data_IF_765438205212
#
_entry.id   IF_765438205212
#
_cell.length_a   1.000
_cell.length_b   1.000
_cell.length_c   1.000
_cell.angle_alpha   90.00
_cell.angle_beta   90.00
_cell.angle_gamma   90.00
#
_symmetry.space_group_name_H-M   'P 1'
#
loop_
_entity.id
_entity.type
_entity.pdbx_description
1 polymer ?
#
# COMPACT_ATOMS: atom_id res chain seq x y z
N UNK A 1 35.21 -21.30 -54.39
CA UNK A 1 34.21 -21.61 -55.71
C UNK A 1 32.90 -21.36 -55.61
N UNK A 2 32.99 -20.51 -56.49
CA UNK A 2 32.01 -20.18 -57.25
C UNK A 2 30.54 -19.55 -56.27
N UNK A 3 30.13 -17.99 -56.45
CA UNK A 3 30.22 -17.03 -57.30
C UNK A 3 29.65 -16.69 -57.83
N UNK A 4 28.82 -15.34 -57.92
CA UNK A 4 27.80 -14.78 -59.06
C UNK A 4 26.38 -14.73 -58.85
N UNK A 5 25.79 -13.60 -59.17
CA UNK A 5 25.93 -12.30 -59.12
C UNK A 5 24.44 -11.89 -59.36
N UNK A 6 24.44 -10.22 -59.24
CA UNK A 6 23.35 -9.36 -60.11
C UNK A 6 22.10 -9.41 -60.40
N UNK A 7 21.24 -8.54 -60.23
CA UNK A 7 21.12 -7.53 -61.36
C UNK A 7 19.95 -6.90 -60.39
N UNK A 8 20.23 -5.72 -60.26
CA UNK A 8 19.78 -4.18 -60.85
C UNK A 8 17.67 -3.69 -60.92
N UNK A 9 18.12 -3.45 -60.51
CA UNK A 9 16.60 -1.98 -60.87
C UNK A 9 16.69 -1.39 -61.96
N UNK A 10 15.68 -0.62 -62.91
CA UNK A 10 15.53 0.56 -62.49
C UNK A 10 14.11 1.39 -62.23
N UNK A 11 13.40 2.21 -62.04
CA UNK A 11 13.50 3.66 -62.02
C UNK A 11 12.38 4.17 -63.04
N UNK A 12 11.44 4.58 -62.88
CA UNK A 12 10.97 5.88 -63.22
C UNK A 12 9.57 6.76 -62.59
N UNK A 13 9.21 7.23 -62.36
CA UNK A 13 8.25 8.96 -62.82
C UNK A 13 8.63 9.49 -64.19
N UNK A 14 7.51 10.27 -64.54
CA UNK A 14 6.57 10.89 -64.21
C UNK A 14 5.87 11.72 -64.73
N UNK A 15 4.64 12.51 -63.80
CA UNK A 15 3.93 13.63 -64.41
C UNK A 15 2.65 13.70 -65.26
N UNK A 16 1.48 14.42 -64.87
CA UNK A 16 1.23 15.41 -65.47
C UNK A 16 -0.92 15.44 -65.39
N UNK A 17 -0.72 16.46 -64.64
CA UNK A 17 -1.33 17.93 -64.90
C UNK A 17 -2.97 17.34 -65.79
N UNK A 18 -4.44 17.83 -65.56
CA UNK A 18 -4.70 19.38 -65.38
C UNK A 18 -6.43 18.85 -65.28
N UNK A 19 -7.05 20.02 -64.69
CA UNK A 19 -7.57 21.15 -64.59
C UNK A 19 -8.87 21.05 -65.53
N UNK A 20 -10.20 21.49 -65.27
CA UNK A 20 -11.31 22.54 -65.52
C UNK A 20 -12.41 22.04 -64.75
N UNK A 21 -12.68 23.18 -63.95
CA UNK A 21 -14.21 23.75 -64.59
C UNK A 21 -15.13 23.14 -64.47
N UNK A 22 -16.27 23.95 -63.69
CA UNK A 22 -17.53 23.96 -64.55
C UNK A 22 -18.57 23.74 -63.39
N UNK A 23 -19.57 24.76 -63.11
CA UNK A 23 -20.82 25.43 -62.90
C UNK A 23 -21.99 24.31 -61.84
N UNK A 24 -22.02 25.76 -61.01
CA UNK A 24 -23.74 26.04 -60.56
C UNK A 24 -24.20 25.98 -61.97
N UNK A 25 -25.67 26.19 -61.75
CA UNK A 25 -27.05 26.23 -60.66
C UNK A 25 -28.06 25.56 -60.87
N UNK A 26 -28.79 25.95 -59.56
CA UNK A 26 -30.27 26.45 -59.32
C UNK A 26 -31.54 25.32 -58.68
N UNK A 27 -31.85 26.83 -58.06
CA UNK A 27 -32.73 26.73 -56.78
C UNK A 27 -34.48 26.62 -57.93
N UNK A 28 -35.22 26.12 -57.23
CA UNK A 28 -36.28 26.78 -56.29
C UNK A 28 -37.33 25.72 -55.69
N UNK A 29 -37.36 26.16 -54.51
CA UNK A 29 -39.04 26.84 -53.85
C UNK A 29 -40.25 25.51 -54.19
N UNK A 30 -40.59 25.10 -52.80
CA UNK A 30 -41.71 25.51 -52.52
C UNK A 30 -42.43 24.72 -51.13
N UNK A 31 -42.74 25.54 -49.95
CA UNK A 31 -44.18 25.26 -48.81
C UNK A 31 -45.40 24.95 -49.59
N UNK A 32 -46.54 24.63 -48.63
CA UNK A 32 -46.27 24.34 -47.67
C UNK A 32 -47.03 23.21 -46.98
N UNK A 33 -47.71 23.84 -45.44
CA UNK A 33 -49.02 22.83 -45.32
C UNK A 33 -49.08 21.24 -44.35
N UNK A 34 -48.89 21.48 -43.08
CA UNK A 34 -50.30 21.97 -42.17
C UNK A 34 -50.58 20.31 -41.28
N UNK A 35 -50.94 20.95 -39.90
CA UNK A 35 -52.23 19.51 -39.37
C UNK A 35 -51.56 18.35 -38.42
N UNK A 36 -51.02 18.76 -37.36
CA UNK A 36 -52.14 18.14 -36.23
C UNK A 36 -51.52 17.06 -35.62
N UNK A 37 -52.16 17.04 -34.11
CA UNK A 37 -52.80 15.86 -33.46
C UNK A 37 -51.49 15.16 -32.77
N UNK A 38 -51.20 15.40 -31.66
CA UNK A 38 -51.66 14.42 -30.06
C UNK A 38 -51.11 13.45 -30.19
N UNK A 39 -49.54 13.09 -29.18
CA UNK A 39 -50.08 12.28 -28.33
C UNK A 39 -49.49 12.49 -26.76
N UNK A 40 -50.19 12.52 -25.79
CA UNK A 40 -49.80 12.69 -24.42
C UNK A 40 -49.36 11.15 -24.19
N UNK A 41 -47.66 11.40 -23.63
CA UNK A 41 -47.45 9.87 -22.41
C UNK A 41 -45.81 10.01 -22.51
N UNK A 42 -45.24 10.08 -22.48
CA UNK A 42 -44.39 9.73 -21.92
C UNK A 42 -43.87 9.52 -20.35
N UNK A 43 -43.94 9.27 -19.50
CA UNK A 43 -43.50 9.11 -18.11
C UNK A 43 -41.87 9.86 -18.17
N UNK A 44 -42.30 10.55 -17.10
CA UNK A 44 -41.45 11.40 -15.94
C UNK A 44 -40.74 10.04 -15.42
N UNK A 45 -39.32 9.29 -15.98
CA UNK A 45 -38.62 8.68 -15.32
C UNK A 45 -38.17 9.56 -14.06
N UNK A 46 -37.92 9.22 -12.80
CA UNK A 46 -37.89 9.76 -11.78
C UNK A 46 -36.08 9.79 -12.00
N UNK A 47 -35.54 11.45 -11.14
CA UNK A 47 -34.49 11.65 -11.13
C UNK A 47 -33.85 11.69 -10.19
N UNK A 48 -34.35 10.90 -8.90
CA UNK A 48 -34.09 10.30 -7.88
C UNK A 48 -33.02 9.50 -7.53
N UNK A 49 -32.90 8.84 -8.66
CA UNK A 49 -31.54 8.19 -8.85
C UNK A 49 -30.00 8.44 -8.71
N UNK A 50 -30.32 9.30 -10.04
CA UNK A 50 -29.05 10.21 -10.22
C UNK A 50 -28.25 11.07 -9.49
N UNK A 51 -29.26 11.65 -8.73
CA UNK A 51 -29.05 13.01 -7.38
C UNK A 51 -28.05 12.29 -6.61
N UNK A 52 -28.23 10.99 -5.41
CA UNK A 52 -27.70 9.95 -5.09
C UNK A 52 -26.22 9.68 -5.25
N UNK A 53 -26.23 8.90 -6.38
CA UNK A 53 -25.26 8.96 -6.81
C UNK A 53 -23.71 10.02 -7.09
N UNK A 54 -24.26 11.22 -7.66
CA UNK A 54 -23.43 12.06 -7.36
C UNK A 54 -23.42 13.25 -6.39
N UNK A 55 -24.02 12.82 -4.94
CA UNK A 55 -23.56 13.02 -3.83
C UNK A 55 -22.82 12.37 -3.28
N UNK A 56 -22.41 10.98 -3.71
CA UNK A 56 -21.10 10.09 -3.22
C UNK A 56 -19.94 10.67 -3.75
N UNK A 57 -20.45 11.48 -5.00
CA UNK A 57 -19.12 11.52 -5.79
C UNK A 57 -18.37 12.63 -5.46
N UNK A 58 -19.12 13.80 -4.86
CA UNK A 58 -18.61 14.99 -3.74
C UNK A 58 -17.77 14.98 -2.91
N UNK A 59 -17.50 13.94 -1.71
CA UNK A 59 -16.85 13.60 -0.90
C UNK A 59 -15.78 13.63 -1.58
N UNK A 60 -14.27 14.49 -0.67
CA UNK A 60 -13.51 14.98 -1.31
C UNK A 60 -12.61 13.23 -0.39
N UNK A 61 -11.38 12.88 -1.47
CA UNK A 61 -10.71 11.73 -1.67
C UNK A 61 -10.07 11.99 0.07
N UNK A 62 -10.10 13.32 0.54
CA UNK A 62 -9.17 13.60 1.88
C UNK A 62 -10.20 13.15 2.95
N UNK A 63 -11.28 13.02 2.67
CA UNK A 63 -12.55 12.29 3.85
C UNK A 63 -12.40 11.34 3.94
N UNK A 64 -12.70 10.86 2.90
CA UNK A 64 -12.64 9.26 2.89
C UNK A 64 -11.88 8.63 3.61
N UNK A 65 -10.28 8.71 3.22
CA UNK A 65 -9.24 8.37 3.48
C UNK A 65 -9.16 8.43 5.04
N UNK A 66 -9.82 9.64 5.68
CA UNK A 66 -9.67 9.99 7.30
C UNK A 66 -10.35 9.02 7.60
N UNK A 67 -11.53 8.81 7.01
CA UNK A 67 -12.81 8.17 8.04
C UNK A 67 -12.56 6.41 7.69
N UNK A 68 -12.12 6.22 6.64
CA UNK A 68 -11.55 4.82 6.72
C UNK A 68 -10.37 4.50 7.60
N UNK A 69 -9.27 5.25 7.65
CA UNK A 69 -8.20 5.18 8.52
C UNK A 69 -8.63 5.64 10.02
N UNK A 70 -9.67 6.09 10.09
CA UNK A 70 -10.26 6.05 11.34
C UNK A 70 -11.13 4.72 11.62
N UNK A 71 -11.68 4.63 11.11
CA UNK A 71 -12.13 3.45 11.10
C UNK A 71 -11.77 1.99 11.05
N UNK A 72 -10.44 1.76 10.99
CA UNK A 72 -9.25 0.89 10.84
C UNK A 72 -8.83 0.97 12.23
N UNK A 73 -8.68 2.09 12.33
CA UNK A 73 -8.38 2.40 13.94
C UNK A 73 -9.11 2.11 14.97
N UNK A 74 -10.46 2.49 15.28
CA UNK A 74 -11.07 1.90 15.75
C UNK A 74 -11.75 0.71 15.83
N UNK A 75 -11.55 -0.23 14.77
CA UNK A 75 -11.48 -1.36 14.46
C UNK A 75 -10.59 -2.28 15.69
N UNK A 76 -9.19 -1.68 14.87
CA UNK A 76 -7.72 -2.32 16.18
C UNK A 76 -7.88 -2.27 17.29
N UNK A 77 -8.49 -1.19 17.80
CA UNK A 77 -8.68 -0.32 19.22
C UNK A 77 -9.58 -1.78 19.85
N UNK A 78 -10.96 -1.82 19.10
CA UNK A 78 -11.67 -3.19 19.63
C UNK A 78 -11.02 -4.61 19.63
N UNK A 79 -10.32 -4.52 18.34
CA UNK A 79 -9.77 -6.01 18.55
C UNK A 79 -8.72 -6.68 19.31
N UNK A 80 -7.77 -5.37 19.61
CA UNK A 80 -6.76 -5.10 20.90
C UNK A 80 -7.18 -5.04 22.39
N UNK A 81 -8.15 -4.84 22.19
CA UNK A 81 -9.32 -4.90 23.43
C UNK A 81 -9.47 -5.77 23.97
N UNK A 82 -10.02 -7.05 22.58
CA UNK A 82 -10.58 -8.24 22.95
C UNK A 82 -9.41 -9.13 23.27
N UNK A 83 -8.54 -8.96 22.83
CA UNK A 83 -7.20 -10.04 22.08
C UNK A 83 -5.78 -10.11 23.56
N UNK A 84 -5.98 -8.88 24.02
CA UNK A 84 -4.99 -8.60 25.07
C UNK A 84 -5.05 -9.38 26.39
N UNK A 85 -6.35 -9.00 26.78
CA UNK A 85 -6.74 -9.14 28.61
C UNK A 85 -5.80 -9.82 29.28
N UNK A 86 -5.90 -11.81 28.62
CA UNK A 86 -5.04 -12.70 29.52
C UNK A 86 -3.56 -12.08 29.38
N UNK A 87 -2.74 -12.20 28.30
CA UNK A 87 -1.64 -11.41 28.18
C UNK A 87 -1.04 -10.26 28.91
N UNK A 88 -1.88 -9.51 28.96
CA UNK A 88 -1.57 -8.03 29.96
C UNK A 88 -1.73 -8.36 31.08
N UNK A 89 -2.34 -9.22 32.15
CA UNK A 89 -2.44 -9.60 33.40
C UNK A 89 -1.31 -10.15 33.70
N UNK A 90 -1.28 -11.46 32.65
CA UNK A 90 0.40 -12.41 33.26
C UNK A 90 1.61 -11.05 33.31
N UNK A 91 1.58 -10.42 32.01
CA UNK A 91 3.14 -9.74 32.07
C UNK A 91 2.78 -8.17 32.77
N UNK A 92 1.75 -7.56 33.06
CA UNK A 92 1.59 -6.47 33.96
C UNK A 92 0.68 -6.46 35.12
N UNK A 93 -0.06 -7.35 35.31
CA UNK A 93 -0.69 -7.88 36.65
C UNK A 93 -2.37 -6.87 36.65
N UNK A 94 -2.69 -6.81 35.50
CA UNK A 94 -3.71 -6.13 35.09
C UNK A 94 -4.14 -6.14 33.58
N UNK A 95 -5.70 -6.29 33.34
CA UNK A 95 -5.84 -6.37 31.90
C UNK A 95 -6.16 -5.52 31.13
N UNK A 96 -5.88 -4.68 31.50
CA UNK A 96 -5.91 -3.16 30.51
C UNK A 96 -4.68 -2.77 30.15
N UNK A 97 -3.53 -2.75 31.03
CA UNK A 97 -2.30 -2.12 30.73
C UNK A 97 -1.83 -2.34 29.01
N UNK A 98 -1.80 -2.88 28.16
CA UNK A 98 -1.82 -3.32 26.53
C UNK A 98 -2.64 -2.46 26.27
N UNK A 99 -4.39 -2.40 26.62
CA UNK A 99 -5.08 -1.39 25.74
C UNK A 99 -4.79 -0.20 25.69
N UNK A 100 -4.64 0.75 27.50
CA UNK A 100 -4.37 1.87 27.17
C UNK A 100 -2.85 2.25 26.88
N UNK A 101 -1.96 1.37 26.38
CA UNK A 101 -0.79 1.63 25.91
C UNK A 101 -0.98 1.72 24.56
N UNK A 102 -1.85 0.93 23.57
CA UNK A 102 -2.40 1.32 22.57
C UNK A 102 -3.31 2.24 22.38
N UNK A 103 -4.20 2.76 23.34
CA UNK A 103 -4.80 4.14 23.27
C UNK A 103 -3.75 5.50 23.10
N UNK A 104 -2.78 5.52 24.02
CA UNK A 104 -1.71 6.25 24.26
C UNK A 104 -1.37 5.91 22.65
N UNK A 105 -0.73 4.88 22.46
CA UNK A 105 0.03 5.31 21.10
C UNK A 105 -0.76 5.71 19.72
N UNK A 106 -2.15 5.15 19.93
CA UNK A 106 -2.81 5.61 18.70
C UNK A 106 -3.09 7.65 18.76
N UNK A 107 -3.59 8.01 20.21
CA UNK A 107 -3.51 9.26 20.29
C UNK A 107 -1.99 10.18 19.68
N UNK A 108 -0.96 9.30 20.30
CA UNK A 108 0.50 10.37 20.01
C UNK A 108 -0.03 10.14 17.44
N UNK A 109 -0.12 8.79 17.71
CA UNK A 109 -0.52 8.81 15.72
C UNK A 109 -1.40 9.54 15.54
N UNK A 110 -2.59 10.04 15.60
CA UNK A 110 -3.68 10.94 15.30
C UNK A 110 -2.70 12.01 15.48
N UNK A 111 -1.95 12.33 16.30
CA UNK A 111 -1.30 13.72 16.59
C UNK A 111 -0.50 14.07 15.58
N UNK A 112 0.59 12.91 14.94
CA UNK A 112 1.50 12.61 14.15
C UNK A 112 0.80 12.80 12.40
N UNK A 113 -0.22 12.27 12.76
CA UNK A 113 -1.29 12.51 11.04
C UNK A 113 -1.67 13.69 11.14
N UNK A 114 -2.61 14.42 11.70
CA UNK A 114 -2.60 15.35 11.70
C UNK A 114 -1.58 16.75 11.23
N UNK A 115 -0.56 16.45 12.28
CA UNK A 115 1.03 17.40 12.18
C UNK A 115 1.11 16.87 10.68
N UNK A 116 1.23 15.74 10.44
CA UNK A 116 2.21 15.55 8.86
C UNK A 116 1.56 15.84 7.53
N UNK A 117 -0.19 16.15 7.81
CA UNK A 117 -1.21 16.54 6.78
C UNK A 117 -0.99 18.04 6.92
N UNK A 118 -0.79 18.66 7.06
CA UNK A 118 -0.62 19.95 7.62
C UNK A 118 0.82 20.41 6.41
N UNK A 119 1.78 19.47 6.86
CA UNK A 119 2.84 19.52 6.09
C UNK A 119 3.17 19.53 4.82
N UNK A 120 3.24 20.38 4.10
CA UNK A 120 3.46 20.14 2.51
C UNK A 120 4.73 19.25 2.08
N UNK A 121 4.02 17.99 1.45
CA UNK A 121 4.73 17.54 1.44
C UNK A 121 5.84 17.19 -0.10
N UNK A 122 5.96 18.63 -0.39
CA UNK A 122 7.35 19.11 -1.23
C UNK A 122 8.41 19.24 -0.54
N UNK A 123 8.43 19.68 1.13
CA UNK A 123 9.32 19.88 2.36
C UNK A 123 9.98 18.30 2.46
N UNK A 124 9.84 17.48 2.06
CA UNK A 124 9.95 16.15 2.42
C UNK A 124 11.59 16.16 1.58
N UNK A 125 11.15 16.29 -0.02
CA UNK A 125 12.45 16.49 -0.65
C UNK A 125 13.41 17.16 -0.26
N UNK A 126 13.35 17.90 0.57
CA UNK A 126 15.03 19.00 1.14
C UNK A 126 15.55 18.08 2.45
N UNK A 127 14.80 16.82 2.69
CA UNK A 127 15.32 16.19 3.75
C UNK A 127 15.50 15.10 3.30
N UNK A 128 15.51 14.17 2.18
CA UNK A 128 15.64 13.35 1.61
C UNK A 128 16.84 12.65 2.11
N UNK A 129 17.75 12.93 2.05
CA UNK A 129 19.12 12.47 2.37
C UNK A 129 19.58 12.32 3.27
N UNK A 130 19.41 13.76 4.35
CA UNK A 130 19.47 13.33 6.11
C UNK A 130 18.41 12.15 6.60
N UNK A 131 17.27 12.04 5.74
CA UNK A 131 16.32 11.26 6.64
C UNK A 131 17.23 9.68 6.24
N UNK A 132 17.24 9.60 4.50
CA UNK A 132 17.95 7.98 4.63
C UNK A 132 18.70 7.72 5.09
N UNK A 133 20.05 8.80 5.24
CA UNK A 133 21.35 8.57 6.13
C UNK A 133 21.38 8.69 7.85
N UNK A 134 20.12 8.75 8.46
CA UNK A 134 19.86 9.29 9.70
C UNK A 134 19.39 7.89 9.91
N UNK A 135 17.99 7.36 9.06
CA UNK A 135 17.40 5.96 9.49
C UNK A 135 18.30 4.81 9.17
N UNK A 136 19.52 5.15 8.22
CA UNK A 136 20.45 3.80 7.88
C UNK A 136 21.54 3.66 9.38
N UNK A 137 21.56 5.12 9.93
CA UNK A 137 22.36 4.91 10.70
C UNK A 137 21.76 4.49 12.13
N UNK A 138 20.27 4.49 12.58
CA UNK A 138 19.91 3.97 13.46
C UNK A 138 19.55 2.15 13.30
N UNK A 139 19.47 2.32 11.93
CA UNK A 139 19.66 0.59 11.95
C UNK A 139 21.13 0.11 12.16
N UNK A 140 21.48 0.57 11.78
CA UNK A 140 23.41 0.13 12.05
C UNK A 140 23.41 0.15 14.00
N UNK A 141 22.81 1.42 14.49
CA UNK A 141 23.15 1.51 15.99
C UNK A 141 22.13 0.67 16.97
N UNK A 142 21.13 0.11 16.13
CA UNK A 142 20.54 -1.06 16.80
C UNK A 142 20.94 -2.38 17.09
N UNK A 143 22.19 -2.70 15.62
CA UNK A 143 23.19 -3.71 15.71
C UNK A 143 24.02 -3.65 17.27
N UNK A 144 24.03 -2.20 17.61
CA UNK A 144 25.42 -2.28 18.55
C UNK A 144 25.28 -2.82 19.89
N UNK A 145 26.11 -3.97 20.13
CA UNK A 145 25.67 -4.80 21.70
C UNK A 145 25.41 -3.24 22.37
N UNK A 146 24.71 -3.25 23.59
CA UNK A 146 23.88 -2.52 24.48
C UNK A 146 23.22 -1.44 24.26
N UNK A 147 22.82 -1.06 22.98
CA UNK A 147 22.07 0.22 22.63
C UNK A 147 20.70 -0.44 22.26
N UNK A 148 20.81 -1.41 21.54
CA UNK A 148 19.66 -1.90 20.86
C UNK A 148 18.58 -2.97 22.22
N UNK A 149 17.49 -2.79 22.05
CA UNK A 149 16.25 -3.11 23.34
C UNK A 149 15.99 -4.77 22.61
N UNK A 150 16.33 -5.55 23.13
CA UNK A 150 16.10 -7.11 22.79
C UNK A 150 14.66 -7.33 23.34
N UNK A 151 13.56 -8.29 22.69
CA UNK A 151 12.49 -8.25 22.84
C UNK A 151 12.39 -9.41 22.17
N UNK A 152 12.12 -10.38 22.96
CA UNK A 152 11.68 -11.84 21.62
C UNK A 152 12.69 -12.37 21.03
N UNK A 153 13.83 -12.17 21.57
CA UNK A 153 15.32 -12.54 21.05
C UNK A 153 15.91 -11.51 19.80
N UNK A 154 15.30 -10.81 19.94
CA UNK A 154 15.98 -9.90 18.67
C UNK A 154 16.51 -8.51 19.00
N UNK A 155 17.42 -7.87 19.07
CA UNK A 155 17.09 -6.46 18.81
C UNK A 155 16.83 -5.66 17.61
N UNK A 156 15.60 -4.87 17.78
CA UNK A 156 14.87 -4.09 16.63
C UNK A 156 14.35 -2.60 16.86
N UNK A 157 14.66 -2.58 18.36
CA UNK A 157 13.93 -0.90 18.83
C UNK A 157 15.23 -0.18 19.63
N UNK A 158 14.98 0.85 19.76
CA UNK A 158 16.10 1.97 20.35
C UNK A 158 14.65 2.27 21.20
N UNK A 159 15.66 3.14 22.27
CA UNK A 159 14.70 3.60 23.28
C UNK A 159 14.78 2.93 24.89
N UNK A 160 13.47 3.95 25.74
CA UNK A 160 13.76 3.64 27.02
C UNK A 160 12.17 2.96 27.54
N UNK A 161 12.18 2.22 28.16
CA UNK A 161 11.24 1.87 29.06
C UNK A 161 9.89 1.58 27.80
N UNK A 162 8.94 2.21 28.16
CA UNK A 162 7.99 1.70 26.99
C UNK A 162 8.22 2.78 25.69
N UNK A 163 9.03 3.47 25.59
CA UNK A 163 9.20 4.71 24.46
C UNK A 163 9.94 3.99 23.37
N UNK A 164 9.74 2.54 22.90
CA UNK A 164 10.20 1.81 21.57
C UNK A 164 10.36 2.20 20.10
N UNK A 165 11.23 2.71 19.66
CA UNK A 165 11.41 3.29 18.16
C UNK A 165 11.59 1.97 17.41
N UNK A 166 11.35 1.33 16.54
CA UNK A 166 11.89 0.61 15.45
C UNK A 166 12.19 1.48 13.76
N UNK A 167 13.51 1.56 14.22
CA UNK A 167 14.07 2.35 13.00
C UNK A 167 13.96 1.77 11.67
N UNK A 168 13.36 0.59 11.43
CA UNK A 168 12.88 -0.19 10.13
C UNK A 168 11.90 0.20 9.53
N UNK A 169 11.06 0.47 10.43
CA UNK A 169 9.64 1.58 9.78
C UNK A 169 9.98 2.77 9.52
N UNK A 170 10.46 3.96 10.33
CA UNK A 170 10.96 5.02 9.78
C UNK A 170 11.94 4.51 8.13
N UNK A 171 12.75 4.00 8.09
CA UNK A 171 13.10 3.08 6.71
C UNK A 171 12.17 2.66 5.41
N UNK A 172 11.11 2.25 5.97
CA UNK A 172 9.93 2.70 4.99
C UNK A 172 9.68 3.83 4.18
N UNK A 173 9.64 4.89 5.20
CA UNK A 173 9.18 6.02 4.64
C UNK A 173 10.53 6.62 4.01
N UNK A 174 11.59 6.61 4.20
CA UNK A 174 12.98 7.32 4.13
C UNK A 174 13.35 6.85 2.48
N UNK A 175 12.68 5.40 2.67
CA UNK A 175 13.01 4.78 1.26
C UNK A 175 12.17 5.19 -0.09
N UNK A 176 10.58 5.69 0.51
CA UNK A 176 9.79 6.21 -0.57
C UNK A 176 9.63 7.42 -0.53
N UNK A 177 10.31 8.60 0.28
CA UNK A 177 10.74 9.71 -0.39
C UNK A 177 11.80 10.04 -0.86
N UNK A 178 12.97 8.87 -0.65
CA UNK A 178 14.30 8.87 -1.93
C UNK A 178 14.26 8.44 -3.20
N UNK A 179 13.02 7.36 -2.82
CA UNK A 179 12.79 6.64 -4.64
C UNK A 179 11.95 7.48 -5.58
N UNK A 180 10.90 8.10 -4.89
CA UNK A 180 10.35 9.13 -5.52
C UNK A 180 11.28 10.37 -5.85
N UNK A 181 11.59 11.00 -5.03
CA UNK A 181 12.62 12.10 -5.42
C UNK A 181 14.01 11.45 -6.84
N UNK A 182 14.55 10.64 -6.54
CA UNK A 182 15.15 10.01 -7.72
C UNK A 182 14.41 10.07 -9.19
N UNK A 183 13.16 8.89 -8.78
CA UNK A 183 12.19 8.87 -9.66
C UNK A 183 11.98 10.09 -10.85
N UNK A 184 11.71 11.55 -10.24
CA UNK A 184 10.95 12.26 -10.36
C UNK A 184 12.37 13.47 -10.74
N UNK A 185 13.61 13.39 -10.39
CA UNK A 185 14.57 14.12 -11.19
C UNK A 185 15.01 13.27 -12.39
N UNK A 186 14.88 12.34 -12.55
CA UNK A 186 15.75 11.51 -13.51
C UNK A 186 14.61 10.94 -14.46
N UNK A 187 13.33 11.48 -14.58
CA UNK A 187 12.33 11.30 -15.63
C UNK A 187 12.94 10.80 -16.85
N UNK A 188 14.03 11.67 -17.80
CA UNK A 188 14.31 11.52 -18.82
C UNK A 188 15.23 10.29 -19.34
N UNK A 189 15.46 9.56 -17.75
CA UNK A 189 16.66 9.08 -17.92
C UNK A 189 15.58 7.35 -17.48
N UNK A 190 14.61 7.41 -17.03
CA UNK A 190 13.70 5.77 -16.83
C UNK A 190 14.42 4.47 -17.23
N UNK A 191 14.75 4.57 -18.40
CA UNK A 191 15.03 3.56 -19.29
C UNK A 191 16.36 2.84 -18.84
N UNK A 192 16.94 3.59 -18.31
CA UNK A 192 18.87 3.70 -17.81
C UNK A 192 19.09 3.11 -16.56
N UNK A 193 19.32 1.66 -16.44
CA UNK A 193 19.31 0.78 -15.46
C UNK A 193 20.21 1.38 -14.32
N UNK A 194 21.48 1.80 -14.85
CA UNK A 194 22.84 2.08 -14.19
C UNK A 194 22.12 3.38 -13.19
N UNK A 195 21.34 4.85 -14.00
CA UNK A 195 21.20 6.16 -13.57
C UNK A 195 20.02 5.78 -12.31
N UNK A 196 18.93 5.16 -12.31
CA UNK A 196 17.57 4.74 -12.02
C UNK A 196 18.05 3.73 -10.63
N UNK A 197 18.05 2.62 -11.55
CA UNK A 197 17.73 0.94 -10.68
C UNK A 197 19.15 0.41 -9.64
N UNK A 198 20.23 1.07 -10.25
CA UNK A 198 21.43 0.78 -9.56
C UNK A 198 21.44 1.39 -7.56
N UNK A 199 20.76 2.77 -7.97
CA UNK A 199 20.93 3.59 -6.40
C UNK A 199 19.93 2.85 -5.68
N UNK A 200 18.84 2.54 -6.15
CA UNK A 200 17.52 2.46 -5.83
C UNK A 200 18.05 0.35 -4.68
N UNK A 201 18.86 -0.03 -6.16
CA UNK A 201 19.39 -1.80 -5.50
C UNK A 201 20.69 -1.41 -4.07
N UNK A 202 21.72 -0.51 -4.07
CA UNK A 202 22.19 -0.36 -3.02
C UNK A 202 21.71 0.08 -2.05
N UNK A 203 20.75 0.60 -1.91
CA UNK A 203 19.69 1.10 -0.80
C UNK A 203 18.76 0.30 0.10
N UNK A 204 17.95 -0.16 -1.02
CA UNK A 204 17.56 -1.68 -0.75
C UNK A 204 18.52 -3.05 -0.40
N UNK A 205 19.41 -3.00 -1.07
CA UNK A 205 20.34 -4.02 -0.46
C UNK A 205 20.72 -4.15 0.53
N UNK A 206 21.72 -2.70 1.00
CA UNK A 206 22.07 -2.45 2.46
C UNK A 206 20.99 -2.45 3.60
N UNK A 207 19.90 -2.05 3.71
CA UNK A 207 19.23 -1.98 4.38
C UNK A 207 18.25 -3.30 4.50
N UNK A 208 17.74 -3.64 3.43
CA UNK A 208 17.53 -5.25 3.78
C UNK A 208 18.77 -5.96 5.18
N UNK A 209 20.07 -6.20 4.03
CA UNK A 209 20.85 -6.50 5.08
C UNK A 209 20.63 -6.37 6.62
N UNK A 210 20.87 -5.03 6.74
CA UNK A 210 20.64 -4.77 7.98
C UNK A 210 19.50 -5.10 8.65
N UNK A 211 18.22 -5.09 8.28
CA UNK A 211 16.89 -5.40 8.72
C UNK A 211 16.96 -6.71 8.83
N UNK A 212 17.90 -7.92 7.80
CA UNK A 212 18.10 -9.29 8.14
C UNK A 212 19.07 -9.55 9.14
N UNK A 213 19.86 -9.04 9.63
CA UNK A 213 20.36 -9.12 10.86
C UNK A 213 20.01 -9.04 12.15
N UNK A 214 18.76 -8.27 11.84
CA UNK A 214 18.01 -8.05 13.59
C UNK A 214 16.80 -9.01 13.18
N UNK A 215 17.23 -10.27 12.76
CA UNK A 215 15.93 -11.31 12.12
C UNK A 215 14.63 -10.94 11.94
N UNK A 216 14.99 -9.99 10.88
CA UNK A 216 12.96 -8.91 10.38
C UNK A 216 12.79 -9.31 9.00
N UNK A 217 12.80 -10.37 8.75
CA UNK A 217 12.55 -11.00 7.45
C UNK A 217 10.98 -10.01 6.91
N UNK A 218 10.22 -9.82 7.39
CA UNK A 218 8.86 -8.92 7.21
C UNK A 218 8.65 -7.78 6.72
N UNK A 219 9.79 -7.23 7.81
CA UNK A 219 9.78 -5.81 6.93
C UNK A 219 10.62 -5.51 5.72
N UNK A 220 11.92 -6.61 5.46
CA UNK A 220 12.40 -6.47 4.34
C UNK A 220 11.96 -6.82 3.14
N UNK A 221 10.64 -7.98 3.33
CA UNK A 221 10.03 -8.53 2.06
C UNK A 221 9.03 -6.47 1.63
N UNK A 222 8.38 -5.74 3.03
CA UNK A 222 7.76 -4.95 2.99
C UNK A 222 8.51 -3.71 1.68
N UNK A 223 10.01 -3.53 2.46
CA UNK A 223 10.55 -2.79 2.12
C UNK A 223 11.00 -2.99 -0.17
N UNK A 224 10.89 -4.34 -0.24
CA UNK A 224 11.42 -4.51 -1.35
C UNK A 224 9.69 -4.70 -2.20
N UNK A 225 8.74 -4.80 -2.26
CA UNK A 225 7.28 -4.17 -2.07
C UNK A 225 7.33 -2.92 -2.83
N UNK A 226 7.56 -1.90 -1.54
CA UNK A 226 7.52 -0.42 -1.65
C UNK A 226 8.52 -0.17 -3.22
N UNK A 227 9.88 -0.99 -2.90
CA UNK A 227 11.24 -0.23 -3.92
C UNK A 227 10.39 -0.54 -5.06
N UNK A 228 10.20 -1.96 -5.15
CA UNK A 228 9.59 -2.69 -6.75
C UNK A 228 8.61 -1.88 -7.39
N UNK A 229 7.20 -1.98 -6.23
CA UNK A 229 6.26 -0.98 -6.68
C UNK A 229 6.64 0.37 -6.98
N UNK A 230 7.17 1.14 -6.42
CA UNK A 230 7.16 2.75 -7.01
C UNK A 230 7.85 2.98 -8.03
N UNK A 231 9.06 1.59 -8.23
CA UNK A 231 9.67 1.98 -9.85
C UNK A 231 8.83 1.16 -10.60
N UNK A 232 7.67 0.15 -10.50
CA UNK A 232 7.05 0.00 -11.54
C UNK A 232 6.13 1.08 -11.90
N UNK A 233 5.76 1.48 -11.04
CA UNK A 233 4.28 2.57 -11.26
C UNK A 233 5.06 4.23 -11.93
N UNK A 234 6.37 4.19 -11.54
CA UNK A 234 7.46 5.36 -11.76
C UNK A 234 6.99 5.17 -13.59
N UNK A 235 7.32 3.98 -13.86
CA UNK A 235 7.43 3.52 -15.41
C UNK A 235 8.56 3.09 -15.68
N UNK A 236 9.50 2.35 -14.73
CA UNK A 236 10.34 1.48 -15.10
C UNK A 236 10.63 0.58 -15.69
N UNK A 237 11.05 0.32 -17.00
CA UNK A 237 10.16 -1.24 -17.76
C UNK A 237 10.74 -2.44 -16.68
N UNK A 238 9.82 -3.19 -17.49
CA UNK A 238 9.21 -4.06 -16.12
C UNK A 238 10.61 -5.33 -16.65
N UNK A 239 11.32 -5.46 -17.23
CA UNK A 239 11.99 -6.39 -17.88
C UNK A 239 13.47 -6.70 -16.80
N UNK A 240 14.04 -5.48 -16.39
CA UNK A 240 15.30 -5.23 -15.10
C UNK A 240 14.40 -5.59 -13.90
N UNK A 241 13.12 -4.96 -13.55
CA UNK A 241 12.74 -5.28 -12.16
C UNK A 241 12.38 -6.90 -12.08
N UNK A 242 11.73 -7.38 -13.33
CA UNK A 242 11.88 -8.70 -12.50
C UNK A 242 12.72 -9.39 -12.70
N UNK A 243 13.62 -9.75 -13.71
CA UNK A 243 15.47 -9.92 -13.12
C UNK A 243 15.91 -9.84 -11.49
N UNK A 244 16.08 -8.68 -11.56
CA UNK A 244 15.91 -8.01 -10.30
C UNK A 244 15.46 -8.92 -8.85
N UNK A 245 14.40 -8.79 -9.32
CA UNK A 245 13.37 -9.34 -8.44
C UNK A 245 13.25 -11.15 -7.87
N UNK A 246 13.57 -12.13 -8.99
CA UNK A 246 13.78 -13.06 -9.22
C UNK A 246 15.66 -13.62 -8.27
N UNK A 247 16.19 -12.52 -8.46
CA UNK A 247 17.85 -12.61 -8.47
C UNK A 247 17.98 -12.18 -6.48
N UNK A 248 16.85 -11.71 -6.06
CA UNK A 248 16.84 -10.65 -4.87
C UNK A 248 16.37 -12.48 -4.29
N UNK A 249 14.70 -12.52 -4.32
CA UNK A 249 13.97 -14.06 -4.06
C UNK A 249 15.08 -15.21 -4.09
N UNK A 250 15.85 -15.09 -4.93
CA UNK A 250 16.66 -16.59 -5.11
C UNK A 250 17.65 -16.49 -3.71
N UNK A 251 18.28 -14.88 -3.94
CA UNK A 251 19.64 -14.67 -2.56
C UNK A 251 19.13 -14.93 -1.29
N UNK A 252 17.79 -14.08 -1.32
CA UNK A 252 17.12 -14.41 0.49
C UNK A 252 16.60 -15.77 0.66
N UNK A 253 16.11 -16.81 -0.51
CA UNK A 253 15.93 -18.10 0.10
C UNK A 253 17.35 -18.52 0.12
N UNK A 254 18.16 -18.45 -0.70
CA UNK A 254 19.85 -18.79 0.16
C UNK A 254 20.25 -18.80 1.30
N UNK A 255 20.09 -17.09 1.70
CA UNK A 255 20.30 -16.64 3.01
C UNK A 255 19.35 -17.38 4.16
N UNK A 256 17.92 -17.44 3.70
CA UNK A 256 16.85 -17.99 4.38
C UNK A 256 17.64 -19.75 4.99
N UNK A 257 17.88 -20.01 3.48
CA UNK A 257 18.44 -21.39 4.17
C UNK A 257 19.57 -21.89 4.77
N UNK A 258 20.28 -20.84 4.92
CA UNK A 258 21.49 -21.27 5.39
C UNK A 258 21.34 -20.75 7.54
N UNK A 259 20.37 -19.90 7.64
CA UNK A 259 20.44 -19.51 8.96
C UNK A 259 18.98 -20.65 9.51
N UNK A 260 19.73 -21.65 10.61
CA UNK A 260 18.86 -22.46 11.69
C UNK A 260 17.74 -22.52 11.66
N UNK A 261 17.30 -20.41 12.38
CA UNK A 261 16.08 -20.26 12.63
C UNK A 261 15.33 -19.81 11.84
N UNK A 262 15.42 -19.23 10.35
CA UNK A 262 15.01 -18.93 9.33
C UNK A 262 14.52 -20.22 7.88
N UNK A 263 15.50 -20.72 8.45
CA UNK A 263 15.01 -22.46 7.54
C UNK A 263 14.07 -23.00 8.42
N UNK A 264 13.72 -23.14 9.49
CA UNK A 264 12.44 -23.59 10.70
C UNK A 264 10.95 -23.24 10.10
N UNK A 265 11.11 -21.81 10.01
CA UNK A 265 9.92 -20.81 9.77
C UNK A 265 9.47 -21.00 7.81
N UNK A 266 10.84 -21.49 7.17
CA UNK A 266 10.46 -21.76 6.13
C UNK A 266 10.12 -23.49 5.71
N UNK A 267 10.60 -23.55 6.57
CA UNK A 267 10.00 -25.30 6.36
C UNK A 267 8.79 -25.75 7.00
N UNK A 268 8.24 -25.01 8.43
CA UNK A 268 7.17 -24.83 9.23
C UNK A 268 6.06 -24.59 8.53
N UNK A 269 6.43 -23.29 7.41
CA UNK A 269 5.75 -22.82 6.63
C UNK A 269 4.98 -23.98 5.38
N UNK A 270 5.66 -25.47 4.97
CA UNK A 270 5.56 -26.25 3.58
C UNK A 270 5.19 -27.22 4.80
N UNK A 271 5.26 -27.30 6.02
CA UNK A 271 4.40 -28.33 6.51
C UNK A 271 4.00 -28.03 7.61
N UNK A 272 3.17 -27.14 8.03
CA UNK A 272 2.82 -26.75 9.46
C UNK A 272 2.50 -27.81 10.13
N UNK A 273 1.71 -29.20 9.98
CA UNK A 273 1.47 -30.24 10.55
C UNK A 273 2.22 -30.98 11.65
N UNK A 274 3.58 -30.91 10.55
CA UNK A 274 4.30 -31.58 11.30
C UNK A 274 5.54 -31.09 12.28
N UNK A 275 5.75 -29.70 12.64
CA UNK A 275 6.34 -29.20 13.67
C UNK A 275 5.07 -28.42 14.51
N UNK A 276 4.99 -29.14 15.44
CA UNK A 276 3.97 -29.02 16.73
C UNK A 276 4.76 -27.91 17.71
N UNK A 277 5.98 -27.38 17.52
CA UNK A 277 6.86 -26.46 17.93
C UNK A 277 7.45 -25.20 17.28
N UNK A 278 7.26 -24.07 17.64
CA UNK A 278 8.20 -22.70 17.57
C UNK A 278 6.97 -22.22 16.10
N UNK A 279 7.57 -21.54 14.87
CA UNK A 279 6.24 -21.07 14.06
C UNK A 279 5.55 -21.87 13.55
N UNK A 280 5.94 -23.39 13.40
CA UNK A 280 4.57 -24.44 13.01
C UNK A 280 3.48 -23.96 14.14
N UNK A 281 3.49 -24.37 15.36
CA UNK A 281 2.49 -24.28 15.89
C UNK A 281 2.19 -23.07 15.83
N UNK A 282 2.86 -21.80 15.65
CA UNK A 282 1.62 -20.49 15.58
C UNK A 282 0.90 -20.62 14.44
N UNK A 283 1.13 -21.00 13.03
CA UNK A 283 0.17 -20.86 11.81
C UNK A 283 -1.08 -22.02 12.59
N UNK A 284 -0.49 -23.43 13.00
CA UNK A 284 -1.51 -24.45 13.45
C UNK A 284 -2.23 -23.53 14.35
N UNK A 285 -2.12 -22.87 14.80
CA UNK A 285 -3.07 -22.69 16.17
C UNK A 285 -4.59 -21.29 15.66
N UNK A 286 -3.45 -20.96 14.72
CA UNK A 286 -4.19 -19.55 14.20
C UNK A 286 -5.20 -20.05 13.21
N UNK A 287 -4.87 -21.15 11.96
CA UNK A 287 -5.90 -22.20 11.45
C UNK A 287 -7.07 -22.52 12.00
N UNK A 288 -6.59 -23.15 13.29
CA UNK A 288 -8.29 -23.56 14.18
C UNK A 288 -8.87 -22.54 14.26
N UNK A 289 -7.82 -21.08 14.78
CA UNK A 289 -8.76 -19.96 15.61
C UNK A 289 -9.59 -19.06 14.02
N UNK A 290 -9.56 -19.53 13.10
CA UNK A 290 -9.62 -18.75 11.73
C UNK A 290 -10.83 -20.47 11.68
N UNK A 291 -10.83 -21.34 11.73
CA UNK A 291 -11.40 -22.58 11.33
C UNK A 291 -12.76 -22.59 12.14
N UNK A 292 -12.79 -21.91 13.58
CA UNK A 292 -13.11 -22.15 14.89
C UNK A 292 -14.60 -21.51 14.54
N UNK A 293 -14.20 -19.68 14.15
CA UNK A 293 -14.80 -18.74 14.00
C UNK A 293 -16.08 -19.14 13.10
N UNK A 294 -16.50 -20.17 11.75
CA UNK A 294 -17.01 -20.21 10.25
C UNK A 294 -17.61 -19.04 10.22
N UNK A 295 -18.71 -18.78 9.77
CA UNK A 295 -19.30 -17.45 9.31
C UNK A 295 -19.45 -16.26 10.22
N UNK A 296 -19.95 -16.17 10.88
CA UNK A 296 -20.43 -14.99 12.21
C UNK A 296 -19.62 -14.87 13.31
N UNK A 297 -18.69 -15.67 13.32
CA UNK A 297 -17.58 -15.79 14.63
C UNK A 297 -18.60 -16.48 15.94
N UNK A 298 -17.45 -16.44 16.85
CA UNK A 298 -17.78 -16.92 18.29
C UNK A 298 -17.98 -15.25 19.12
N UNK A 299 -18.48 -14.59 18.49
CA UNK A 299 -18.71 -12.76 19.17
C UNK A 299 -17.47 -12.79 20.01
N UNK A 300 -17.73 -11.03 19.89
CA UNK A 300 -16.56 -10.58 20.49
C UNK A 300 -16.31 -11.28 21.81
N UNK A 301 -14.99 -11.25 22.44
CA UNK A 301 -14.81 -12.01 23.78
C UNK A 301 -14.72 -13.42 23.39
N UNK A 302 -15.73 -13.84 22.99
CA UNK A 302 -15.81 -15.54 22.97
C UNK A 302 -14.50 -16.38 22.06
N UNK A 303 -13.68 -15.83 22.11
CA UNK A 303 -12.42 -16.57 21.21
C UNK A 303 -11.15 -17.49 22.41
N UNK A 304 -11.01 -18.73 21.94
CA UNK A 304 -10.16 -19.26 22.58
C UNK A 304 -8.70 -19.21 22.44
N UNK A 305 -8.52 -18.65 21.58
CA UNK A 305 -6.85 -18.78 20.77
C UNK A 305 -5.92 -17.79 21.42
N UNK A 306 -6.82 -16.54 22.05
CA UNK A 306 -6.00 -15.68 23.05
C UNK A 306 -5.76 -15.78 24.63
N UNK A 307 -6.56 -17.06 25.45
CA UNK A 307 -5.94 -17.68 26.10
C UNK A 307 -4.38 -18.85 26.32
N UNK A 308 -3.96 -18.12 25.68
CA UNK A 308 -1.95 -18.43 25.62
C UNK A 308 -2.12 -19.75 24.76
N UNK A 309 -3.03 -19.83 23.94
CA UNK A 309 -2.92 -21.06 23.00
C UNK A 309 -2.03 -20.54 21.72
N UNK A 310 -2.54 -18.77 21.31
CA UNK A 310 -1.69 -18.54 19.98
C UNK A 310 -0.66 -17.68 20.56
N UNK A 311 0.71 -17.64 20.40
CA UNK A 311 1.81 -16.90 20.79
C UNK A 311 1.13 -15.40 19.83
N UNK A 312 1.61 -14.23 20.49
CA UNK A 312 1.62 -13.06 19.46
C UNK A 312 0.00 -12.43 19.21
N UNK A 313 -1.17 -13.17 19.56
CA UNK A 313 -2.34 -13.00 19.20
C UNK A 313 -2.78 -11.90 19.08
N UNK A 314 -2.71 -10.56 19.81
CA UNK A 314 -2.65 -9.25 19.48
C UNK A 314 -1.34 -8.39 18.80
N UNK A 315 -0.64 -9.09 18.71
CA UNK A 315 0.64 -8.59 17.44
C UNK A 315 0.18 -8.74 16.28
N UNK A 316 1.20 -10.08 16.20
CA UNK A 316 1.41 -10.40 14.57
C UNK A 316 0.20 -11.38 13.99
N UNK A 317 -0.59 -12.20 14.75
CA UNK A 317 -1.71 -12.99 14.95
C UNK A 317 -3.12 -12.36 14.82
N UNK A 318 -2.94 -10.74 15.16
CA UNK A 318 -4.57 -10.43 15.26
C UNK A 318 -5.68 -10.84 14.17
N UNK A 319 -5.55 -10.89 13.17
CA UNK A 319 -6.31 -11.00 11.80
C UNK A 319 -7.06 -12.78 12.00
N UNK A 320 -6.18 -13.69 13.01
CA UNK A 320 -6.80 -14.97 13.76
C UNK A 320 -7.92 -14.59 14.28
N UNK A 321 -7.77 -13.65 15.75
CA UNK A 321 -8.42 -13.65 16.19
C UNK A 321 -10.01 -12.61 16.13
N UNK A 322 -9.43 -12.11 14.75
CA UNK A 322 -10.80 -11.49 13.99
C UNK A 322 -11.19 -12.26 13.34
N UNK A 323 -11.07 -13.80 12.79
CA UNK A 323 -11.72 -14.47 11.88
C UNK A 323 -12.15 -15.35 13.29
N UNK A 324 -12.10 -15.67 14.35
CA UNK A 324 -12.20 -16.27 15.24
C UNK A 324 -13.68 -15.76 16.04
N UNK A 325 -13.27 -14.38 16.37
CA UNK A 325 -14.50 -13.50 16.75
C UNK A 325 -15.81 -13.27 15.96
N UNK A 326 -15.13 -12.62 14.89
CA UNK A 326 -16.03 -12.07 13.92
C UNK A 326 -16.46 -13.07 12.94
N UNK A 327 -15.86 -14.21 12.64
CA UNK A 327 -16.10 -15.03 11.51
C UNK A 327 -15.66 -14.56 9.91
N UNK A 328 -16.00 -15.68 9.27
CA UNK A 328 -15.25 -15.26 7.90
C UNK A 328 -16.01 -13.56 7.54
N UNK A 329 -17.24 -13.15 7.77
CA UNK A 329 -17.56 -11.54 7.53
C UNK A 329 -16.80 -10.68 8.33
N UNK A 330 -16.42 -10.74 9.15
CA UNK A 330 -15.61 -9.89 10.19
C UNK A 330 -14.03 -9.65 8.83
N UNK A 331 -13.76 -10.92 9.01
CA UNK A 331 -12.47 -10.95 8.26
C UNK A 331 -13.06 -10.28 6.66
N UNK A 332 -13.55 -10.84 5.94
CA UNK A 332 -13.71 -10.03 4.83
C UNK A 332 -14.33 -8.39 4.27
N UNK A 333 -14.65 -8.23 5.66
CA UNK A 333 -14.85 -7.00 5.71
C UNK A 333 -13.35 -5.71 6.23
N UNK A 334 -12.68 -6.20 7.24
CA UNK A 334 -11.70 -6.45 7.33
C UNK A 334 -10.62 -6.05 5.85
N UNK A 335 -10.50 -7.29 5.23
CA UNK A 335 -9.94 -7.52 3.62
C UNK A 335 -10.50 -6.28 3.04
N UNK A 336 -12.21 -6.00 3.10
CA UNK A 336 -12.37 -5.01 1.85
C UNK A 336 -11.81 -3.74 2.69
N UNK A 337 -11.89 -3.27 3.87
CA UNK A 337 -11.29 -1.88 4.43
C UNK A 337 -9.97 -1.44 3.85
N UNK A 338 -9.08 -2.81 3.52
CA UNK A 338 -7.63 -2.44 2.89
C UNK A 338 -7.89 -1.94 1.87
N UNK A 339 -8.89 -3.32 0.55
CA UNK A 339 -8.73 -2.85 -0.37
C UNK A 339 -9.16 -1.63 -0.38
N UNK A 340 -10.14 -0.71 0.16
CA UNK A 340 -10.54 0.68 0.29
C UNK A 340 -9.44 1.46 0.17
N UNK A 341 -8.92 1.18 0.81
CA UNK A 341 -7.11 2.04 1.19
C UNK A 341 -6.55 2.01 -0.25
N UNK A 342 -6.74 0.65 -0.35
CA UNK A 342 -5.30 0.82 -1.82
C UNK A 342 -6.07 1.29 -2.96
N UNK A 343 -7.71 1.27 -2.89
CA UNK A 343 -7.97 2.04 -4.08
C UNK A 343 -8.25 3.84 -3.78
N UNK A 344 -8.37 4.62 -2.81
CA UNK A 344 -8.36 5.75 -2.63
C UNK A 344 -6.94 6.46 -2.26
N UNK A 345 -5.87 5.33 -2.16
CA UNK A 345 -4.94 5.98 -2.30
C UNK A 345 -4.17 6.03 -3.27
N UNK A 346 -4.28 4.94 -4.37
CA UNK A 346 -4.05 4.87 -5.74
C UNK A 346 -5.05 6.18 -6.36
N UNK A 347 -6.20 6.59 -6.13
CA UNK A 347 -6.59 7.76 -6.47
C UNK A 347 -6.28 9.19 -6.34
N UNK A 348 -5.72 8.96 -5.00
CA UNK A 348 -5.38 10.02 -4.45
C UNK A 348 -3.20 10.55 -5.34
N UNK A 349 -3.17 9.41 -5.73
CA UNK A 349 -1.67 9.42 -6.78
C UNK A 349 -1.90 9.59 -8.02
N UNK A 350 -3.10 9.34 -8.33
CA UNK A 350 -3.41 9.52 -9.84
C UNK A 350 -3.84 11.17 -9.42
N UNK A 351 -4.26 11.28 -8.99
CA UNK A 351 -4.71 12.71 -9.13
C UNK A 351 -3.38 13.89 -8.50
N UNK A 352 -2.28 13.47 -7.88
CA UNK A 352 -1.77 14.39 -7.55
C UNK A 352 -1.30 15.50 -8.30
N UNK A 353 -0.63 16.35 -7.56
CA UNK A 353 -0.72 18.02 -8.82
C UNK A 353 0.87 17.47 -9.51
N UNK A 354 1.74 17.12 -8.92
CA UNK A 354 3.02 16.59 -9.34
C UNK A 354 3.73 15.29 -9.12
N UNK A 355 4.57 14.70 -10.34
CA UNK A 355 5.13 13.30 -9.79
C UNK A 355 5.73 13.04 -8.80
N UNK A 356 6.55 13.69 -7.84
CA UNK A 356 7.02 13.69 -7.02
C UNK A 356 5.69 13.40 -5.60
N UNK A 357 4.66 14.26 -5.44
CA UNK A 357 3.55 13.19 -4.97
C UNK A 357 2.79 12.33 -5.21
N UNK A 358 2.50 12.04 -6.20
CA UNK A 358 2.43 11.16 -7.03
C UNK A 358 3.09 9.63 -6.82
N UNK A 359 4.18 9.42 -6.69
CA UNK A 359 4.98 8.75 -6.33
C UNK A 359 4.94 8.03 -4.74
N UNK A 360 5.34 9.63 -4.31
CA UNK A 360 4.72 9.60 -2.92
C UNK A 360 3.78 8.80 -2.12
N UNK A 361 2.55 9.45 -2.99
CA UNK A 361 0.93 8.60 -2.92
C UNK A 361 1.13 6.85 -2.72
N UNK A 362 1.68 6.72 -4.05
CA UNK A 362 1.75 5.12 -4.77
C UNK A 362 2.57 4.53 -3.66
N UNK A 363 3.92 5.21 -3.41
CA UNK A 363 4.83 4.08 -1.97
C UNK A 363 4.27 4.34 -0.71
N UNK A 364 2.97 4.87 -0.45
CA UNK A 364 2.69 5.05 1.12
C UNK A 364 1.87 3.57 1.07
N UNK A 365 0.54 3.75 -0.45
CA UNK A 365 -0.30 2.76 -0.36
C UNK A 365 0.66 1.48 -0.46
N UNK A 366 1.34 1.53 -1.34
CA UNK A 366 1.61 0.24 -1.03
C UNK A 366 2.44 -0.54 0.15
N UNK A 367 3.11 -0.05 0.66
CA UNK A 367 3.39 -0.08 2.18
C UNK A 367 2.29 -0.55 3.14
N UNK A 368 1.51 0.36 3.51
CA UNK A 368 0.38 -0.10 4.29
C UNK A 368 -0.51 -1.79 3.40
N UNK A 369 -0.78 -1.54 2.11
CA UNK A 369 -1.42 -2.71 1.49
C UNK A 369 -0.98 -3.71 1.46
N UNK A 370 0.62 -3.76 1.06
CA UNK A 370 1.35 -5.18 0.98
C UNK A 370 1.70 -5.10 2.43
N UNK A 371 2.00 -4.84 3.60
CA UNK A 371 2.22 -4.90 5.07
C UNK A 371 0.54 -5.72 5.44
N UNK A 372 0.05 -5.61 5.39
CA UNK A 372 -1.44 -6.00 5.72
C UNK A 372 -1.53 -7.25 4.77
N UNK A 373 -1.08 -7.23 3.40
CA UNK A 373 -1.29 -8.64 2.66
C UNK A 373 -0.48 -9.77 3.33
N UNK A 374 0.85 -9.16 3.28
CA UNK A 374 1.84 -9.91 3.81
C UNK A 374 1.67 -10.78 5.20
N UNK A 375 1.23 -9.53 6.27
CA UNK A 375 0.57 -10.02 7.79
C UNK A 375 -0.64 -11.45 7.66
N UNK A 376 -2.14 -10.97 6.55
CA UNK A 376 -2.77 -11.75 6.09
C UNK A 376 -2.59 -13.30 5.89
N UNK A 377 -1.70 -13.09 4.82
CA UNK A 377 -0.95 -14.02 3.99
C UNK A 377 -0.59 -15.14 5.07
N UNK A 378 0.17 -14.59 6.12
CA UNK A 378 1.28 -15.36 7.11
C UNK A 378 -0.01 -15.78 8.36
N UNK A 379 -0.80 -15.37 8.45
CA UNK A 379 -1.95 -15.83 9.22
C UNK A 379 -3.02 -16.71 8.62
N UNK A 380 -3.02 -16.57 7.78
CA UNK A 380 -3.92 -17.81 7.10
C UNK A 380 -3.34 -19.06 6.28
N UNK A 381 -1.49 -18.53 6.53
CA UNK A 381 -0.43 -20.08 6.03
C UNK A 381 -0.59 -20.44 4.51
N UNK A 382 -0.82 -18.76 4.13
CA UNK A 382 0.13 -18.72 2.47
C UNK A 382 1.43 -18.03 2.00
N UNK A 383 1.72 -17.54 3.37
CA UNK A 383 3.17 -17.54 3.08
C UNK A 383 3.85 -17.45 4.86
N UNK A 384 4.83 -17.53 4.80
CA UNK A 384 5.97 -17.96 5.83
C UNK A 384 5.59 -16.85 6.82
N UNK A 385 5.79 -17.08 8.63
CA UNK A 385 5.35 -16.29 9.42
C UNK A 385 6.54 -14.96 9.34
N UNK A 386 6.13 -14.01 9.21
CA UNK A 386 6.82 -12.47 9.00
C UNK A 386 7.38 -11.67 10.20
N UNK A 387 6.20 -12.30 11.21
CA UNK A 387 6.49 -11.45 12.49
C UNK A 387 6.31 -9.49 12.62
N UNK A 388 5.79 -9.28 11.47
CA UNK A 388 5.10 -7.49 11.22
C UNK A 388 3.19 -7.53 11.41
N UNK A 389 3.30 -6.50 11.93
CA UNK A 389 1.81 -5.75 12.50
C UNK A 389 1.00 -6.04 11.54
N UNK A 390 -0.15 -5.87 11.42
CA UNK A 390 -1.43 -5.73 10.83
C UNK A 390 -1.43 -3.95 11.11
N UNK A 391 -1.37 -2.84 9.93
CA UNK A 391 -1.18 -1.90 9.90
C UNK A 391 -2.76 -1.60 10.79
N UNK A 392 -2.71 -0.72 11.56
CA UNK A 392 -3.60 0.46 12.10
C UNK A 392 -4.65 -0.35 12.95
N UNK A 393 -4.37 -1.85 13.00
CA UNK A 393 -5.25 -3.15 13.78
C UNK A 393 -4.50 -3.61 14.99
N UNK A 394 -3.52 -4.13 14.51
CA UNK A 394 -2.70 -5.29 15.45
C UNK A 394 -1.80 -3.98 16.82
N UNK A 395 -1.87 -4.32 17.92
CA UNK A 395 -0.65 -3.33 18.71
C UNK A 395 0.67 -3.17 18.61
N UNK A 396 0.79 -2.22 18.64
CA UNK A 396 2.12 -2.26 17.48
C UNK A 396 2.97 -0.06 17.75
N UNK A 397 3.36 0.13 18.89
CA UNK A 397 3.22 1.34 19.33
C UNK A 397 4.20 2.17 18.50
N UNK A 398 5.47 1.95 18.19
CA UNK A 398 5.64 2.88 17.02
C UNK A 398 5.82 2.62 16.03
N UNK A 399 5.04 1.51 15.00
CA UNK A 399 4.83 1.15 13.97
C UNK A 399 3.45 1.86 13.82
N UNK A 400 2.39 1.70 14.48
CA UNK A 400 0.94 2.54 14.55
C UNK A 400 1.44 4.05 14.56
N UNK A 401 2.41 5.02 14.76
CA UNK A 401 2.65 6.25 15.26
C UNK A 401 3.31 6.30 13.56
N UNK A 402 4.44 5.34 13.02
CA UNK A 402 4.64 5.89 12.00
C UNK A 402 3.88 5.42 10.38
N UNK A 403 2.97 4.69 11.07
CA UNK A 403 1.97 4.70 9.84
C UNK A 403 1.13 5.53 9.54
N UNK A 404 0.73 6.27 10.87
CA UNK A 404 -0.22 7.26 10.96
C UNK A 404 0.22 8.50 10.39
N UNK A 405 1.48 8.83 10.60
CA UNK A 405 2.52 9.74 9.95
C UNK A 405 2.45 9.77 8.63
N UNK A 406 2.45 8.48 7.86
CA UNK A 406 2.75 8.56 6.53
C UNK A 406 1.38 8.57 5.74
N UNK A 407 0.37 8.22 6.53
CA UNK A 407 -1.03 8.73 6.24
C UNK A 407 -1.48 10.21 6.38
N UNK A 408 -0.96 11.08 7.24
CA UNK A 408 -1.12 12.28 7.55
C UNK A 408 -0.16 12.74 6.03
N UNK A 409 0.96 12.50 5.28
CA UNK A 409 1.42 12.62 4.22
C UNK A 409 0.59 12.13 3.18
N UNK A 410 0.10 11.26 2.89
CA UNK A 410 -1.01 10.92 2.17
C UNK A 410 -2.13 11.66 1.79
N UNK A 411 -2.73 12.05 2.84
CA UNK A 411 -3.83 12.86 2.96
C UNK A 411 -3.54 14.28 3.06
N UNK A 412 -1.97 14.76 2.84
CA UNK A 412 -1.44 16.45 2.46
C UNK A 412 -1.61 15.93 1.14
N UNK A 413 -1.26 14.79 0.51
CA UNK A 413 -1.09 15.09 -1.35
C UNK A 413 -2.80 15.22 -2.03
N UNK A 414 -3.67 14.40 -1.45
CA UNK A 414 -4.63 14.29 -1.22
C UNK A 414 -5.90 15.55 -1.09
N UNK A 415 -5.38 16.54 -0.46
CA UNK A 415 -5.50 17.82 -0.25
C UNK A 415 -5.14 18.35 -1.19
N UNK A 416 -4.36 18.52 -1.89
CA UNK A 416 -3.77 18.93 -3.23
C UNK A 416 -4.46 18.62 -4.51
N UNK A 417 -5.13 17.56 -4.73
CA UNK A 417 -5.65 17.35 -6.24
C UNK A 417 -5.62 17.96 -6.90
N UNK A 418 -5.34 17.83 -8.00
CA UNK A 418 -6.27 18.77 -9.48
C UNK A 418 -7.63 18.55 -9.40
N UNK A 419 -8.23 19.08 -9.16
CA UNK A 419 -9.61 19.11 -9.47
C UNK A 419 -9.61 19.22 -10.72
N UNK A 420 -10.92 17.87 -11.46
CA UNK A 420 -11.05 18.01 -12.97
C UNK A 420 -11.88 19.39 -13.54
N UNK A 421 -11.01 19.97 -14.14
CA UNK A 421 -11.59 21.45 -14.79
C UNK A 421 -12.94 21.14 -15.13
N UNK A 422 -14.10 21.71 -14.57
CA UNK A 422 -15.07 21.50 -15.72
C UNK A 422 -15.24 21.57 -16.93
N UNK A 423 -15.47 20.43 -17.79
CA UNK A 423 -16.24 20.91 -18.98
C UNK A 423 -15.95 22.18 -19.69
N UNK A 424 -15.24 22.70 -20.13
CA UNK A 424 -16.01 24.18 -20.69
C UNK A 424 -17.13 23.94 -21.34
N UNK A 425 -18.10 24.18 -20.72
CA UNK A 425 -19.43 24.31 -21.42
C UNK A 425 -19.48 24.98 -22.55
N UNK A 426 -19.17 24.34 -23.68
CA UNK A 426 -19.47 24.74 -25.02
C UNK A 426 -20.26 25.66 -24.95
N UNK A 427 -20.09 27.14 -25.22
CA UNK A 427 -20.83 27.98 -25.27
C UNK A 427 -21.38 27.70 -26.48
N UNK A 428 -23.07 27.56 -26.26
CA UNK A 428 -23.52 27.53 -27.75
C UNK A 428 -23.54 29.13 -27.98
N UNK A 429 -22.85 29.26 -29.12
CA UNK A 429 -22.92 30.60 -29.86
C UNK A 429 -24.37 30.93 -30.38
N UNK A 430 -25.39 31.64 -29.92
CA UNK A 430 -26.54 32.18 -30.07
C UNK A 430 -26.63 32.17 -31.79
N UNK A 431 -27.64 31.55 -32.62
CA UNK A 431 -27.39 31.77 -34.06
C UNK A 431 -27.52 33.10 -34.31
N UNK A 432 -26.59 33.73 -34.98
CA UNK A 432 -26.50 34.88 -35.85
C UNK A 432 -28.07 35.21 -36.30
N UNK A 433 -28.53 36.15 -36.23
CA UNK A 433 -29.69 36.75 -36.75
C UNK A 433 -29.77 37.08 -38.11
#
# INVERSE_FOLDING_TARGET
>A
MVDTSNIRAPSRSPSHRSATRGRQPSRPTRRPSTTSAGSRGAGAAHPRSAAASSRLARVPNVTRLTVLVGVLCVFGLVMVGSASPVISMGLYGSTWAIFVRQVMWMGVGVVAMLAFSRIDYRKWRKIRVPLLVGTMGMLVVVLAPGLGVTAGGSSRWIGFGQFRLQPSELMKLALIVFVADLLTRRVDKISDTKSVILPVLIILGISSLLILKQPDMGTALVLCCVAFGILFMGGVPMRPIVKILITFVALALVVGLADPYRRDRILSFLNPSANHSGSGYQVWQSLIGLGSGHLLGLGLGGGRQKWGLLPNAHTDFIFSVVGEELGLVGAVVLLGLFFLFAWYGLQAATRAPDRFGSLMAIGVTIWITSQALINIGAVIGVLPVTGIPLPFVSFGGSSLVISLAAVGILLNIAGHERLPRPAARTARRPPSA
#
